data_IF_736366788883
#
_entry.id   IF_736366788883
#
_cell.length_a   1.000
_cell.length_b   1.000
_cell.length_c   1.000
_cell.angle_alpha   90.00
_cell.angle_beta   90.00
_cell.angle_gamma   90.00
#
_symmetry.space_group_name_H-M   'P 1'
#
loop_
_entity.id
_entity.type
_entity.pdbx_description
1 polymer ?
#
# COMPACT_ATOMS: atom_id res chain seq x y z
N UNK A 1 -8.63 -15.24 -0.38
CA UNK A 1 -7.71 -13.90 -1.69
C UNK A 1 -9.29 -14.51 -3.11
N UNK A 2 -8.71 -15.70 -3.27
CA UNK A 2 -9.38 -15.85 -4.90
C UNK A 2 -10.87 -15.77 -4.33
N UNK A 3 -11.74 -15.76 -3.40
CA UNK A 3 -13.34 -15.54 -2.97
C UNK A 3 -13.70 -14.31 -3.44
N UNK A 4 -12.85 -13.50 -3.53
CA UNK A 4 -12.86 -11.91 -4.22
C UNK A 4 -12.49 -11.75 -5.23
N UNK A 5 -12.51 -12.37 -6.04
CA UNK A 5 -12.28 -12.58 -8.13
C UNK A 5 -13.35 -12.30 -8.02
N UNK A 6 -13.91 -11.14 -8.65
CA UNK A 6 -15.40 -11.28 -9.11
C UNK A 6 -15.11 -9.98 -10.79
N UNK A 7 -15.43 -10.13 -11.70
CA UNK A 7 -15.42 -8.97 -12.99
C UNK A 7 -15.25 -8.37 -12.94
N UNK A 8 -15.46 -7.29 -11.95
CA UNK A 8 -15.47 -6.17 -11.41
C UNK A 8 -14.16 -5.35 -10.79
N UNK A 9 -13.36 -6.94 -9.98
CA UNK A 9 -12.41 -6.31 -9.10
C UNK A 9 -11.00 -7.00 -10.03
N UNK A 10 -10.38 -5.74 -9.47
CA UNK A 10 -8.67 -5.52 -10.25
C UNK A 10 -7.65 -5.55 -9.06
N UNK A 11 -7.82 -5.34 -8.35
CA UNK A 11 -6.73 -5.63 -6.94
C UNK A 11 -7.32 -6.26 -6.11
N UNK A 12 -7.03 -6.76 -5.43
CA UNK A 12 -7.40 -7.38 -3.74
C UNK A 12 -6.21 -6.90 -3.28
N UNK A 13 -6.45 -6.44 -1.94
CA UNK A 13 -5.51 -5.45 -1.20
C UNK A 13 -5.34 -6.30 0.84
N UNK A 14 -5.02 -7.28 1.00
CA UNK A 14 -5.25 -7.48 2.44
C UNK A 14 -4.26 -6.16 3.10
N UNK A 15 -5.57 -5.72 4.22
CA UNK A 15 -5.41 -4.76 4.98
C UNK A 15 -5.50 -4.95 6.44
N UNK A 16 -4.32 -5.17 7.23
CA UNK A 16 -4.37 -4.87 8.79
C UNK A 16 -5.18 -3.76 9.59
N UNK A 17 -5.41 -2.59 8.36
CA UNK A 17 -5.68 -1.34 9.46
C UNK A 17 -7.24 -1.12 8.80
N UNK A 18 -7.81 -2.30 8.16
CA UNK A 18 -9.32 -2.37 7.83
C UNK A 18 -9.89 -2.90 9.49
N UNK A 19 -11.06 -1.84 9.64
CA UNK A 19 -12.19 -2.08 11.18
C UNK A 19 -12.33 -3.72 11.63
N UNK A 20 -11.70 -4.99 10.59
CA UNK A 20 -11.93 -6.08 10.69
C UNK A 20 -10.57 -6.36 10.83
N UNK A 21 -9.83 -5.72 10.16
CA UNK A 21 -8.35 -6.31 10.46
C UNK A 21 -7.70 -5.91 12.10
N UNK A 22 -6.51 -6.54 12.18
CA UNK A 22 -5.58 -6.36 13.48
C UNK A 22 -4.08 -6.15 13.13
N UNK A 23 -3.39 -6.18 14.21
CA UNK A 23 -2.10 -5.70 14.27
C UNK A 23 -1.43 -6.65 15.41
N UNK A 24 -0.63 -7.29 15.47
CA UNK A 24 -0.03 -7.58 16.68
C UNK A 24 1.52 -7.86 16.96
N UNK A 25 1.83 -7.01 17.93
CA UNK A 25 3.41 -7.07 18.48
C UNK A 25 4.33 -6.37 17.23
N UNK A 26 3.86 -5.30 16.60
CA UNK A 26 4.40 -4.20 16.17
C UNK A 26 4.62 -3.16 17.06
N UNK A 27 6.10 -2.67 17.07
CA UNK A 27 6.91 -1.32 17.68
C UNK A 27 5.78 -0.15 17.43
N UNK A 28 5.24 0.22 18.12
CA UNK A 28 4.69 1.83 18.20
C UNK A 28 4.92 2.88 17.43
N UNK A 29 6.28 3.02 17.35
CA UNK A 29 7.18 4.03 16.17
C UNK A 29 6.42 3.64 15.10
N UNK A 30 6.70 2.14 14.96
CA UNK A 30 6.75 1.61 13.08
C UNK A 30 5.21 1.62 12.88
N UNK A 31 4.28 1.57 14.08
CA UNK A 31 3.10 1.97 13.48
C UNK A 31 2.27 3.51 13.20
N UNK A 32 3.11 4.34 14.28
CA UNK A 32 3.00 5.25 13.54
C UNK A 32 3.43 6.59 12.74
N UNK A 33 4.61 5.54 12.09
CA UNK A 33 5.28 5.95 10.39
C UNK A 33 3.98 5.19 9.98
N UNK A 34 3.75 3.95 10.05
CA UNK A 34 2.40 3.28 8.68
C UNK A 34 1.07 4.04 8.66
N UNK A 35 0.71 4.27 9.92
CA UNK A 35 -0.43 5.15 10.12
C UNK A 35 -0.21 6.52 9.44
N UNK A 36 0.69 7.00 9.47
CA UNK A 36 1.25 8.62 9.13
C UNK A 36 0.94 8.57 7.18
N UNK A 37 1.72 7.31 7.02
CA UNK A 37 1.93 7.48 5.54
C UNK A 37 0.70 7.16 4.94
N UNK A 38 -0.57 5.77 5.42
CA UNK A 38 -1.60 5.51 4.72
C UNK A 38 -2.58 6.90 4.90
N UNK A 39 -2.50 7.37 6.12
CA UNK A 39 -3.25 8.56 5.96
C UNK A 39 -2.84 9.90 4.75
N UNK A 40 -1.86 10.36 4.50
CA UNK A 40 -1.28 10.79 3.42
C UNK A 40 -1.73 10.57 2.17
N UNK A 41 -1.47 8.96 1.62
CA UNK A 41 -1.54 8.46 0.77
C UNK A 41 -3.66 8.46 0.44
N UNK A 42 -4.47 8.66 1.64
CA UNK A 42 -5.60 8.49 1.27
C UNK A 42 -6.05 10.58 1.20
N UNK A 43 -5.20 11.08 1.73
CA UNK A 43 -5.52 12.28 1.31
C UNK A 43 -5.32 12.43 -0.28
N UNK A 44 -3.76 12.13 -1.09
CA UNK A 44 -3.51 12.23 -2.38
C UNK A 44 -4.25 11.13 -3.02
N UNK A 45 -4.92 10.05 -2.72
CA UNK A 45 -5.24 9.34 -3.77
C UNK A 45 -6.81 8.66 -3.32
N UNK A 46 -6.82 8.09 -2.67
CA UNK A 46 -8.46 7.19 -2.47
C UNK A 46 -8.41 7.69 -0.50
N UNK A 47 -9.03 8.33 -0.86
CA UNK A 47 -9.95 8.08 1.22
C UNK A 47 -10.77 6.69 1.89
N UNK A 48 -11.19 6.23 0.80
CA UNK A 48 -11.90 4.92 1.05
C UNK A 48 -10.56 3.51 1.35
N UNK A 49 -9.62 3.31 1.13
CA UNK A 49 -8.82 2.55 1.10
C UNK A 49 -7.72 2.99 2.20
N UNK A 50 -8.31 1.89 2.89
CA UNK A 50 -7.71 1.39 4.78
C UNK A 50 -5.83 2.05 4.37
N UNK A 51 -5.37 0.81 3.78
CA UNK A 51 -3.93 0.05 3.80
C UNK A 51 -3.09 0.21 2.20
N UNK A 52 -2.49 1.30 2.22
CA UNK A 52 -1.56 1.24 1.08
C UNK A 52 0.09 0.77 1.03
N UNK A 53 0.58 0.51 2.14
CA UNK A 53 1.81 -0.06 2.45
C UNK A 53 1.79 -1.54 2.95
N UNK A 54 0.62 -2.05 3.18
CA UNK A 54 0.79 -3.68 2.80
C UNK A 54 1.24 -3.84 1.76
N UNK A 55 2.26 -5.07 1.35
CA UNK A 55 2.79 -6.05 0.67
C UNK A 55 1.96 -7.49 -0.24
N UNK A 56 0.87 -7.38 0.71
CA UNK A 56 -0.09 -8.28 0.41
C UNK A 56 -1.23 -8.23 -0.30
N UNK A 57 -0.91 -8.20 -1.97
CA UNK A 57 -1.56 -7.95 -3.20
C UNK A 57 -1.84 -9.11 -3.72
N UNK A 58 -3.39 -8.81 -4.36
CA UNK A 58 -2.88 -9.43 -5.98
C UNK A 58 -3.25 -8.70 -6.51
N UNK A 59 -3.11 -8.64 -8.21
CA UNK A 59 -3.72 -7.40 -8.84
C UNK A 59 -3.88 -8.56 -10.36
N UNK A 60 -4.68 -7.96 -11.28
CA UNK A 60 -5.11 -8.69 -12.39
C UNK A 60 -4.20 -7.99 -13.39
N UNK A 61 -3.50 -8.77 -14.08
CA UNK A 61 -2.68 -8.77 -14.98
C UNK A 61 -2.50 -7.69 -15.77
N UNK A 62 -3.95 -7.23 -16.41
CA UNK A 62 -3.49 -6.26 -17.32
C UNK A 62 -3.68 -4.94 -17.13
N UNK A 63 -3.84 -4.81 -15.92
CA UNK A 63 -4.04 -3.66 -15.02
C UNK A 63 -2.66 -3.51 -14.86
N UNK A 64 -1.46 -4.01 -14.26
CA UNK A 64 -0.04 -3.68 -14.13
C UNK A 64 0.69 -3.35 -15.06
N UNK A 65 0.30 -4.50 -16.42
CA UNK A 65 1.19 -5.01 -17.63
C UNK A 65 2.15 -3.12 -18.05
N UNK A 66 1.20 -2.52 -18.30
CA UNK A 66 2.19 -1.18 -18.80
C UNK A 66 2.37 -0.23 -17.72
N UNK A 67 2.45 -0.58 -16.44
CA UNK A 67 2.92 0.25 -15.71
C UNK A 67 4.55 0.64 -15.14
N UNK A 68 4.66 1.61 -15.19
CA UNK A 68 6.16 1.90 -15.02
C UNK A 68 6.65 2.30 -13.68
N UNK A 69 7.79 1.73 -12.92
CA UNK A 69 8.30 1.93 -11.82
C UNK A 69 9.05 2.40 -11.67
N UNK A 70 8.85 3.36 -11.06
CA UNK A 70 10.34 4.73 -10.48
C UNK A 70 11.49 4.33 -9.17
N UNK A 71 10.50 3.56 -8.54
CA UNK A 71 10.90 3.93 -7.45
C UNK A 71 11.62 2.56 -6.97
N UNK A 72 12.11 1.71 -6.07
CA UNK A 72 12.74 0.31 -5.91
C UNK A 72 12.74 0.33 -4.41
N UNK A 73 12.51 -1.38 -4.08
CA UNK A 73 12.37 -1.34 -2.61
C UNK A 73 10.70 -1.92 -2.38
N UNK A 74 10.82 -1.42 -1.44
CA UNK A 74 9.45 -1.75 -0.41
C UNK A 74 8.36 -0.76 -1.17
N UNK A 75 8.99 0.80 -1.51
CA UNK A 75 7.94 1.91 -2.12
C UNK A 75 7.52 1.69 -3.44
N UNK A 76 8.36 0.98 -4.10
CA UNK A 76 7.61 0.74 -5.22
C UNK A 76 6.85 -0.84 -5.36
N UNK A 77 6.43 -0.90 -4.29
CA UNK A 77 4.86 -2.05 -4.21
C UNK A 77 4.14 -1.09 -4.15
N UNK A 78 4.14 0.06 -2.82
CA UNK A 78 3.24 1.37 -2.96
C UNK A 78 3.21 1.97 -3.88
N UNK A 79 4.13 2.02 -5.40
CA UNK A 79 3.89 2.74 -6.05
C UNK A 79 2.92 1.63 -7.07
N UNK A 80 3.62 1.10 -7.49
CA UNK A 80 2.50 -0.23 -8.32
C UNK A 80 0.83 0.26 -7.52
N UNK A 81 0.85 0.45 -6.65
CA UNK A 81 -0.77 0.33 -6.46
C UNK A 81 -1.12 1.35 -6.95
N UNK A 82 -0.69 2.34 -6.11
CA UNK A 82 -1.26 4.07 -6.03
C UNK A 82 -1.45 4.27 -7.94
N UNK A 83 -0.57 3.56 -8.38
CA UNK A 83 -0.41 4.17 -9.89
C UNK A 83 -1.44 3.15 -10.60
N UNK A 84 -1.97 1.80 -10.21
CA UNK A 84 -3.21 0.93 -10.71
C UNK A 84 -4.50 1.79 -10.36
N UNK A 85 -4.54 2.37 -9.03
CA UNK A 85 -5.72 3.00 -8.75
C UNK A 85 -5.89 4.55 -9.38
N UNK A 86 -5.11 4.79 -9.99
CA UNK A 86 -5.01 6.37 -10.21
C UNK A 86 -5.58 6.07 -11.95
N UNK A 87 -5.12 5.25 -12.48
CA UNK A 87 -5.52 4.56 -14.09
C UNK A 87 -6.74 3.79 -14.09
N UNK A 88 -7.90 4.44 -12.95
CA UNK A 88 -8.85 3.55 -12.37
C UNK A 88 -9.37 2.01 -12.10
N UNK A 89 -8.39 1.38 -11.45
CA UNK A 89 -8.23 -0.23 -10.88
C UNK A 89 -9.26 -0.41 -9.66
N UNK A 90 -10.07 -0.66 -9.79
CA UNK A 90 -11.15 -1.39 -8.52
C UNK A 90 -10.37 -1.91 -7.76
N UNK A 91 -10.68 -1.62 -6.87
CA UNK A 91 -9.86 -2.23 -5.69
C UNK A 91 -10.64 -2.87 -4.61
N UNK A 92 -10.69 -3.92 -3.80
CA UNK A 92 -11.17 -4.56 -2.77
C UNK A 92 -10.30 -5.31 -2.06
N UNK A 93 -10.51 -4.34 -0.47
CA UNK A 93 -10.05 -5.02 0.66
C UNK A 93 -10.31 -6.23 1.62
N UNK A 94 -9.60 -7.00 2.25
CA UNK A 94 -10.14 -7.54 3.04
C UNK A 94 -9.28 -7.69 4.49
N UNK A 95 -9.48 -7.93 5.30
CA UNK A 95 -9.51 -7.79 6.68
C UNK A 95 -8.44 -8.61 6.72
N UNK A 96 -6.69 -8.62 7.12
CA UNK A 96 -6.05 -9.30 7.37
C UNK A 96 -5.41 -8.86 9.17
N UNK A 97 -4.68 -10.04 9.65
CA UNK A 97 -3.53 -9.98 10.84
C UNK A 97 -1.99 -9.46 10.21
N UNK A 98 -1.55 -8.48 10.89
CA UNK A 98 -0.33 -8.21 10.62
C UNK A 98 0.57 -8.85 11.90
N UNK A 99 1.06 -9.72 11.71
CA UNK A 99 2.03 -9.87 12.74
C UNK A 99 3.59 -10.00 13.60
N UNK A 100 4.27 -9.66 14.01
CA UNK A 100 5.64 -9.97 14.24
C UNK A 100 6.57 -11.03 13.68
N UNK A 101 7.35 -11.00 12.95
CA UNK A 101 8.54 -11.87 13.03
C UNK A 101 8.87 -12.25 14.08
N UNK A 102 8.76 -13.80 14.26
CA UNK A 102 9.46 -14.32 15.51
C UNK A 102 10.72 -14.76 15.28
N UNK A 103 11.21 -14.97 14.19
CA UNK A 103 12.54 -14.79 13.65
C UNK A 103 12.86 -14.64 12.16
N UNK A 104 14.28 -13.57 12.68
CA UNK A 104 14.89 -13.15 11.81
C UNK A 104 14.52 -11.10 11.85
N UNK A 105 15.56 -10.40 11.58
CA UNK A 105 14.62 -9.13 11.82
C UNK A 105 14.40 -8.46 10.16
N UNK A 106 13.53 -7.26 10.55
CA UNK A 106 12.90 -6.55 9.39
C UNK A 106 14.25 -6.17 8.97
N UNK A 107 14.06 -6.49 7.56
CA UNK A 107 15.21 -6.00 6.63
C UNK A 107 14.50 -4.76 5.74
N UNK A 108 13.53 -3.97 6.54
CA UNK A 108 13.09 -2.81 6.28
C UNK A 108 13.44 -1.65 7.16
N UNK A 109 14.95 -0.72 6.04
CA UNK A 109 15.00 0.36 7.17
C UNK A 109 14.35 1.73 6.60
N UNK A 110 13.75 1.53 8.21
CA UNK A 110 12.68 2.54 8.25
C UNK A 110 12.94 4.10 7.68
N UNK A 111 13.98 4.52 7.79
CA UNK A 111 14.42 5.81 7.47
C UNK A 111 14.50 6.23 6.24
N UNK A 112 15.00 4.83 5.52
CA UNK A 112 14.92 5.18 4.04
C UNK A 112 13.80 4.85 3.50
N UNK A 113 13.12 4.29 3.82
CA UNK A 113 11.43 3.82 3.49
C UNK A 113 10.62 4.81 3.74
N UNK A 114 10.58 5.73 5.00
CA UNK A 114 10.05 6.86 5.29
C UNK A 114 10.34 8.09 3.91
N UNK A 115 11.64 8.38 3.80
CA UNK A 115 12.27 9.35 3.18
C UNK A 115 11.67 8.87 1.49
N UNK A 116 11.85 8.02 1.15
CA UNK A 116 11.51 7.12 -0.14
C UNK A 116 10.27 7.50 -0.20
N UNK A 117 9.09 7.37 1.04
CA UNK A 117 7.96 7.19 0.48
C UNK A 117 7.13 9.03 0.29
N UNK A 118 8.42 9.69 1.35
CA UNK A 118 7.79 11.04 0.97
C UNK A 118 8.30 11.84 0.01
N UNK A 119 9.67 11.37 -0.97
CA UNK A 119 9.72 11.33 -2.38
C UNK A 119 8.73 11.40 -3.28
N UNK A 120 8.13 10.13 -3.10
CA UNK A 120 7.10 9.48 -3.97
C UNK A 120 5.64 10.46 -3.76
N UNK A 121 5.28 10.77 -2.29
CA UNK A 121 4.70 11.47 -2.35
C UNK A 121 4.60 12.81 -3.00
N UNK A 122 5.80 13.75 -2.59
CA UNK A 122 6.35 14.60 -3.61
C UNK A 122 5.86 14.82 -5.17
N UNK A 123 5.76 13.92 -5.57
CA UNK A 123 5.95 13.43 -6.94
C UNK A 123 4.33 13.42 -7.36
N UNK A 124 3.75 12.86 -6.24
CA UNK A 124 2.41 12.84 -6.56
C UNK A 124 1.25 14.26 -6.51
N UNK A 125 1.77 14.79 -5.61
CA UNK A 125 1.38 16.20 -5.49
C UNK A 125 1.87 17.08 -6.39
N UNK A 126 3.17 17.36 -7.19
CA UNK A 126 3.15 17.79 -8.53
C UNK A 126 2.74 17.25 -9.85
N UNK A 127 2.45 16.20 -9.90
CA UNK A 127 1.83 15.69 -10.93
C UNK A 127 0.35 15.86 -11.13
N UNK A 128 -0.18 15.91 -9.63
CA UNK A 128 -1.82 16.27 -9.87
C UNK A 128 -2.39 17.73 -10.07
N UNK A 129 -0.74 18.60 -10.10
CA UNK A 129 -1.17 19.64 -10.12
C UNK A 129 -1.02 20.13 -11.75
N UNK A 130 -0.67 19.31 -12.26
CA UNK A 130 -0.35 19.66 -13.93
C UNK A 130 -1.30 18.96 -14.59
#
# INVERSE_FOLDING_TARGET
MLNFLGPDVDIINGSPYHPEGDIEGVKKGRLLISNTANAFYKLLVDKNIYTYTSIFKMYRTSKIRNIILETKGFVAVTELFVKCILNGANVKEFPCILKIRKFGDSKIHILNSTKNHLLFMNKLIFKNTL
#
